data_IF_354834645496
#
_entry.id   IF_354834645496
#
_cell.length_a   1.000
_cell.length_b   1.000
_cell.length_c   1.000
_cell.angle_alpha   90.00
_cell.angle_beta   90.00
_cell.angle_gamma   90.00
#
_symmetry.space_group_name_H-M   'P 1'
#
loop_
_entity.id
_entity.type
_entity.pdbx_description
1 polymer ?
#
# COMPACT_ATOMS: atom_id res chain seq x y z
N UNK A 1 -25.47 6.49 20.55
CA UNK A 1 -24.40 5.01 20.65
C UNK A 1 -24.24 4.54 19.00
N UNK A 2 -25.24 4.01 18.26
CA UNK A 2 -25.66 3.45 17.91
C UNK A 2 -24.47 4.28 16.52
N UNK A 3 -24.48 5.41 16.37
CA UNK A 3 -23.39 5.98 15.33
C UNK A 3 -22.03 6.10 15.78
N UNK A 4 -21.61 6.11 17.09
CA UNK A 4 -20.37 5.99 17.36
C UNK A 4 -19.75 4.93 17.03
N UNK A 5 -20.24 3.44 16.89
CA UNK A 5 -19.96 1.90 16.53
C UNK A 5 -19.83 1.94 15.17
N UNK A 6 -20.92 2.88 14.71
CA UNK A 6 -20.90 3.35 12.56
C UNK A 6 -19.18 3.53 12.35
N UNK A 7 -19.51 4.59 12.80
CA UNK A 7 -18.10 5.73 12.75
C UNK A 7 -16.53 4.70 13.22
N UNK A 8 -16.50 4.03 14.38
CA UNK A 8 -15.68 2.97 14.71
C UNK A 8 -15.25 2.12 13.61
N UNK A 9 -16.18 1.72 13.17
CA UNK A 9 -16.30 0.50 11.95
C UNK A 9 -16.00 1.00 10.64
N UNK A 10 -16.05 2.31 9.99
CA UNK A 10 -15.56 2.72 9.39
C UNK A 10 -13.88 3.42 9.58
N UNK A 11 -13.68 3.76 10.30
CA UNK A 11 -12.57 3.94 10.63
C UNK A 11 -11.53 2.77 10.70
N UNK A 12 -12.26 1.89 11.17
CA UNK A 12 -11.45 0.36 11.34
C UNK A 12 -11.12 0.13 9.81
N UNK A 13 -12.19 -0.25 9.10
CA UNK A 13 -12.59 -0.51 7.74
C UNK A 13 -11.00 0.18 6.76
N UNK A 14 -10.76 1.54 6.92
CA UNK A 14 -9.85 2.48 6.49
C UNK A 14 -8.56 2.03 7.00
N UNK A 15 -8.55 1.71 8.21
CA UNK A 15 -6.98 1.38 8.43
C UNK A 15 -6.89 -0.27 7.57
N UNK A 16 -7.83 -0.81 7.70
CA UNK A 16 -7.31 -2.22 7.20
C UNK A 16 -7.27 -1.93 5.30
N UNK A 17 -7.96 -1.17 4.94
CA UNK A 17 -7.35 -0.77 3.16
C UNK A 17 -6.36 0.03 2.83
N UNK A 18 -6.00 0.92 4.24
CA UNK A 18 -4.77 1.30 3.74
C UNK A 18 -3.16 0.51 4.18
N UNK A 19 -3.53 -0.75 4.96
CA UNK A 19 -2.56 -1.07 4.87
C UNK A 19 -2.43 -2.13 4.07
N UNK A 20 -3.43 -3.28 3.24
CA UNK A 20 -3.14 -3.68 2.26
C UNK A 20 -3.14 -2.94 1.20
N UNK A 21 -3.23 -2.01 0.61
CA UNK A 21 -2.55 -1.08 -0.26
C UNK A 21 -0.40 -1.11 0.11
N UNK A 22 -0.20 -1.55 1.26
CA UNK A 22 1.26 -1.32 1.63
C UNK A 22 2.17 -2.26 1.17
N UNK A 23 3.18 -2.00 0.76
CA UNK A 23 3.84 -3.44 0.14
C UNK A 23 5.28 -3.09 0.60
N UNK A 24 5.97 -3.95 0.08
CA UNK A 24 7.94 -3.68 0.57
C UNK A 24 8.07 -3.31 1.75
N UNK A 25 7.65 -3.97 2.62
CA UNK A 25 7.52 -3.54 4.47
C UNK A 25 7.15 -2.12 4.55
N UNK A 26 6.14 -1.88 3.84
CA UNK A 26 5.45 0.10 4.23
C UNK A 26 6.41 0.71 2.93
N UNK A 27 7.32 0.68 2.23
CA UNK A 27 7.95 1.52 1.29
C UNK A 27 7.32 1.59 0.37
N UNK A 28 6.45 0.60 0.07
CA UNK A 28 5.89 0.51 -1.62
C UNK A 28 4.68 0.75 -1.21
N UNK A 29 4.06 1.18 -2.21
CA UNK A 29 2.28 1.29 -2.17
C UNK A 29 2.03 0.03 -3.15
N UNK A 30 0.51 -0.47 -3.21
CA UNK A 30 0.55 -1.56 -4.88
C UNK A 30 -0.75 -0.44 -5.60
N UNK A 31 -0.40 -0.29 -6.93
CA UNK A 31 -0.96 0.52 -7.90
C UNK A 31 -1.33 -0.27 -8.99
N UNK A 32 -2.15 -0.04 -10.17
CA UNK A 32 -2.35 -0.08 -11.13
C UNK A 32 -1.12 -0.03 -12.10
N UNK A 33 -0.77 1.17 -12.03
CA UNK A 33 0.68 1.67 -12.57
C UNK A 33 1.07 2.60 -11.82
N UNK A 34 2.34 2.42 -11.55
CA UNK A 34 3.28 3.21 -10.75
C UNK A 34 3.77 4.50 -11.48
N UNK A 35 4.14 5.26 -10.32
CA UNK A 35 4.08 6.93 -10.31
C UNK A 35 5.36 7.24 -11.43
N UNK A 36 5.76 7.98 -12.01
CA UNK A 36 7.14 7.90 -12.86
C UNK A 36 8.26 7.80 -12.10
N UNK A 37 8.11 8.13 -11.02
CA UNK A 37 9.54 8.22 -10.01
C UNK A 37 9.45 7.01 -9.05
N UNK A 38 8.55 5.90 -9.71
CA UNK A 38 8.67 4.81 -8.71
C UNK A 38 8.94 3.60 -9.87
N UNK A 39 9.64 2.26 -9.35
CA UNK A 39 9.89 1.55 -9.61
C UNK A 39 8.67 0.13 -9.58
N UNK A 40 8.77 -0.58 -10.37
CA UNK A 40 7.61 -2.13 -10.04
C UNK A 40 8.80 -2.79 -9.47
N UNK A 41 8.62 -3.38 -8.50
CA UNK A 41 9.60 -4.64 -7.22
C UNK A 41 8.53 -6.19 -7.85
N UNK A 42 7.35 -6.41 -7.58
CA UNK A 42 6.48 -7.18 -7.28
C UNK A 42 5.30 -7.28 -8.14
N UNK A 43 4.38 -8.40 -7.71
CA UNK A 43 2.84 -8.26 -7.85
C UNK A 43 2.74 -8.14 -6.52
N UNK A 44 1.46 -7.17 -5.92
CA UNK A 44 0.59 -7.47 -4.78
C UNK A 44 -0.51 -8.71 -5.05
N UNK A 45 -1.16 -9.22 -4.00
CA UNK A 45 -2.26 -10.30 -3.92
C UNK A 45 -3.49 -9.98 -4.63
N UNK A 46 -3.57 -8.94 -4.96
CA UNK A 46 -4.74 -8.36 -5.93
C UNK A 46 -4.11 -7.93 -7.41
N UNK A 47 -3.25 -8.45 -8.12
CA UNK A 47 -2.45 -8.53 -9.16
C UNK A 47 -1.94 -7.12 -9.43
N UNK A 48 -2.15 -6.15 -8.31
CA UNK A 48 -1.21 -4.23 -8.43
C UNK A 48 0.08 -4.60 -8.76
N UNK A 49 0.44 -3.92 -9.02
CA UNK A 49 2.00 -3.65 -8.92
C UNK A 49 2.69 -2.81 -7.81
N UNK A 50 3.65 -3.67 -7.16
CA UNK A 50 4.29 -2.96 -5.52
C UNK A 50 4.92 -1.85 -6.27
N UNK A 51 4.96 -1.04 -5.77
CA UNK A 51 5.67 0.35 -6.76
C UNK A 51 6.63 0.94 -5.95
N UNK A 52 7.66 1.34 -5.78
CA UNK A 52 8.43 1.07 -4.85
C UNK A 52 9.68 2.47 -5.17
N UNK A 53 9.52 3.57 -4.43
CA UNK A 53 10.64 4.77 -4.63
C UNK A 53 12.17 4.09 -4.51
N UNK A 54 12.94 4.01 -6.14
CA UNK A 54 13.90 3.69 -5.86
C UNK A 54 15.25 3.81 -4.71
N UNK A 55 14.94 4.78 -4.07
CA UNK A 55 15.88 5.37 -2.92
C UNK A 55 15.73 4.42 -1.84
N UNK A 56 14.35 3.47 -1.40
CA UNK A 56 14.22 2.32 -0.72
C UNK A 56 14.61 1.32 -1.31
N UNK A 57 15.29 0.98 -2.15
CA UNK A 57 15.77 0.23 -2.52
C UNK A 57 16.99 -0.49 -2.58
N UNK A 58 17.90 -1.86 -1.94
CA UNK A 58 18.85 -1.72 -1.85
C UNK A 58 19.37 -1.65 -3.00
N UNK A 59 20.93 -1.43 -3.06
CA UNK A 59 21.81 -1.46 -4.33
C UNK A 59 22.48 -2.69 -4.18
N UNK A 60 22.76 -3.62 -4.43
CA UNK A 60 23.51 -4.48 -4.69
C UNK A 60 24.95 -4.14 -4.86
N UNK A 61 25.50 -3.99 -3.95
CA UNK A 61 27.45 -3.40 -4.32
C UNK A 61 27.91 -4.99 -4.10
#
# INVERSE_FOLDING_TARGET
>A
MKLMLLVLAVILLLVRVTQAMRCWGKLGRCRTTCEQNEVFHILCTDEAKCCVNPKHIPVKT
#
